data_IF_386513239240
#
_entry.id   IF_386513239240
#
_cell.length_a   1.000
_cell.length_b   1.000
_cell.length_c   1.000
_cell.angle_alpha   90.00
_cell.angle_beta   90.00
_cell.angle_gamma   90.00
#
_symmetry.space_group_name_H-M   'P 1'
#
loop_
_entity.id
_entity.type
_entity.pdbx_description
1 polymer ?
#
# COMPACT_ATOMS: atom_id res chain seq x y z
N UNK A 1 -6.06 -28.64 0.55
CA UNK A 1 -5.46 -26.93 0.44
C UNK A 1 -6.46 -25.98 0.98
N UNK A 2 -6.15 -25.32 1.83
CA UNK A 2 -6.30 -24.46 2.99
C UNK A 2 -7.72 -24.07 1.35
N UNK A 3 -9.10 -24.10 2.14
CA UNK A 3 -9.65 -23.40 1.46
C UNK A 3 -9.60 -21.77 1.81
N UNK A 4 -10.13 -21.11 0.77
CA UNK A 4 -9.29 -19.39 1.19
C UNK A 4 -11.08 -19.34 1.31
N UNK A 5 -11.01 -17.36 1.02
CA UNK A 5 -12.46 -16.66 1.57
C UNK A 5 -13.08 -17.54 0.39
N UNK A 6 -14.72 -16.97 0.82
CA UNK A 6 -15.95 -17.60 -0.34
C UNK A 6 -15.86 -16.15 -1.21
N UNK A 7 -16.02 -16.82 -2.43
CA UNK A 7 -16.63 -15.42 -3.25
C UNK A 7 -17.67 -14.66 -3.10
N UNK A 8 -18.57 -15.00 -2.38
CA UNK A 8 -19.59 -14.43 -1.74
C UNK A 8 -19.54 -13.98 -0.38
N UNK A 9 -18.63 -13.83 0.40
CA UNK A 9 -18.09 -13.17 1.06
C UNK A 9 -17.12 -12.08 0.79
N UNK A 10 -16.36 -12.60 -0.34
CA UNK A 10 -15.15 -11.81 -0.86
C UNK A 10 -15.90 -10.57 -1.30
N UNK A 11 -17.03 -10.80 -2.36
CA UNK A 11 -17.57 -9.74 -2.73
C UNK A 11 -18.18 -9.33 -1.53
N UNK A 12 -18.87 -9.40 -0.66
CA UNK A 12 -19.20 -8.70 0.52
C UNK A 12 -18.35 -7.77 1.20
N UNK A 13 -17.39 -8.35 1.15
CA UNK A 13 -15.97 -7.57 1.78
C UNK A 13 -15.59 -6.40 1.14
N UNK A 14 -15.44 -6.64 -0.36
CA UNK A 14 -15.34 -5.34 -1.15
C UNK A 14 -16.26 -3.98 -1.52
N UNK A 15 -17.61 -4.56 -1.17
CA UNK A 15 -18.76 -3.52 -1.15
C UNK A 15 -18.62 -2.69 0.18
N UNK A 16 -18.00 -3.95 1.19
CA UNK A 16 -18.52 -3.01 2.75
C UNK A 16 -17.22 -2.20 2.72
N UNK A 17 -16.16 -2.15 2.14
CA UNK A 17 -14.51 -1.27 2.23
C UNK A 17 -14.34 -0.45 1.08
N UNK A 18 -15.06 -0.75 -0.02
CA UNK A 18 -14.96 0.33 -1.38
C UNK A 18 -15.95 0.49 -1.90
N UNK A 19 -17.45 0.69 -1.31
CA UNK A 19 -18.72 0.87 -1.70
C UNK A 19 -18.77 2.06 -2.92
N UNK A 20 -17.68 2.71 -3.07
CA UNK A 20 -17.67 4.07 -4.28
C UNK A 20 -17.33 3.32 -5.42
N UNK A 21 -16.25 2.33 -5.47
CA UNK A 21 -15.55 1.81 -6.42
C UNK A 21 -16.89 1.34 -7.82
N UNK A 22 -18.20 0.92 -7.51
CA UNK A 22 -18.90 1.17 -8.74
C UNK A 22 -19.02 2.14 -9.57
N UNK A 23 -19.22 3.35 -8.84
CA UNK A 23 -18.87 4.42 -9.29
C UNK A 23 -17.91 5.11 -10.04
N UNK A 24 -16.78 4.89 -9.59
CA UNK A 24 -15.38 5.39 -10.19
C UNK A 24 -15.42 5.34 -11.83
N UNK A 25 -14.74 5.96 -12.41
CA UNK A 25 -14.32 5.91 -13.61
C UNK A 25 -12.88 5.29 -13.41
N UNK A 26 -13.07 3.93 -14.64
CA UNK A 26 -11.76 3.43 -14.35
C UNK A 26 -11.74 2.14 -13.81
N UNK A 27 -12.48 1.84 -12.76
CA UNK A 27 -12.23 0.29 -12.05
C UNK A 27 -13.53 -0.37 -12.62
N UNK A 28 -13.96 -0.19 -14.15
CA UNK A 28 -15.03 -1.02 -14.86
C UNK A 28 -14.89 -2.53 -15.19
N UNK A 29 -13.60 -3.03 -15.11
CA UNK A 29 -12.82 -3.98 -15.44
C UNK A 29 -12.59 -4.96 -14.17
N UNK A 30 -12.50 -4.30 -13.11
CA UNK A 30 -12.82 -4.64 -12.21
C UNK A 30 -14.16 -4.77 -11.16
N UNK A 31 -14.96 -4.47 -11.40
CA UNK A 31 -16.43 -4.45 -11.42
C UNK A 31 -16.62 -5.85 -11.79
N UNK A 32 -16.47 -6.01 -12.95
CA UNK A 32 -16.81 -7.12 -13.57
C UNK A 32 -16.10 -8.48 -13.23
N UNK A 33 -15.25 -8.50 -13.05
CA UNK A 33 -14.46 -9.48 -11.93
C UNK A 33 -15.11 -9.51 -10.72
N UNK A 34 -15.38 -8.96 -10.13
CA UNK A 34 -16.14 -9.07 -9.08
C UNK A 34 -17.51 -8.98 -9.09
N UNK A 35 -18.26 -8.91 -9.76
CA UNK A 35 -19.44 -9.46 -9.91
C UNK A 35 -19.50 -10.73 -10.48
N UNK A 36 -18.75 -11.52 -10.88
CA UNK A 36 -18.72 -12.89 -11.50
C UNK A 36 -18.68 -13.27 -10.04
N UNK A 37 -19.15 -13.34 -9.20
CA UNK A 37 -18.98 -14.39 -8.19
C UNK A 37 -19.17 -15.66 -8.23
N UNK A 38 -20.47 -15.49 -8.82
CA UNK A 38 -20.71 -17.69 -9.20
C UNK A 38 -19.99 -18.30 -10.22
N UNK A 39 -19.16 -18.12 -11.29
CA UNK A 39 -18.30 -18.14 -11.71
C UNK A 39 -17.26 -18.70 -11.13
N UNK A 40 -16.43 -17.48 -9.66
CA UNK A 40 -15.45 -17.82 -9.03
C UNK A 40 -15.41 -18.71 -8.05
N UNK A 41 -16.88 -18.88 -7.33
CA UNK A 41 -17.27 -20.32 -6.93
C UNK A 41 -17.49 -21.76 -7.26
N UNK A 42 -18.08 -21.74 -8.88
CA UNK A 42 -17.58 -22.59 -9.32
C UNK A 42 -16.10 -23.52 -9.67
N UNK A 43 -15.14 -22.23 -9.81
CA UNK A 43 -14.14 -22.59 -10.13
C UNK A 43 -12.97 -22.94 -8.89
N UNK A 44 -13.36 -21.96 -7.66
CA UNK A 44 -12.58 -22.49 -6.54
C UNK A 44 -11.78 -23.54 -5.72
N UNK A 45 -12.92 -24.91 -6.27
CA UNK A 45 -12.60 -26.14 -6.06
C UNK A 45 -12.26 -27.25 -7.52
N UNK A 46 -12.01 -26.31 -8.13
CA UNK A 46 -11.68 -27.05 -9.73
C UNK A 46 -9.85 -27.01 -9.73
N UNK A 47 -9.29 -27.76 -10.97
CA UNK A 47 -8.34 -28.19 -11.17
C UNK A 47 -8.17 -26.00 -12.32
N UNK A 48 -8.83 -25.41 -12.48
CA UNK A 48 -9.00 -24.49 -13.32
C UNK A 48 -9.41 -23.42 -12.45
N UNK A 49 -8.45 -22.65 -11.38
CA UNK A 49 -8.47 -21.31 -10.84
C UNK A 49 -8.80 -20.10 -11.24
N UNK A 50 -8.84 -20.03 -12.76
CA UNK A 50 -9.22 -18.92 -13.33
C UNK A 50 -9.97 -18.02 -12.75
N UNK A 51 -11.31 -18.02 -13.09
CA UNK A 51 -12.50 -16.50 -12.49
C UNK A 51 -12.15 -16.56 -10.72
N UNK A 52 -11.79 -17.79 -10.17
CA UNK A 52 -11.57 -17.81 -8.57
C UNK A 52 -10.15 -16.28 -8.67
N UNK A 53 -9.42 -16.58 -9.24
CA UNK A 53 -8.14 -15.80 -9.47
C UNK A 53 -8.41 -14.48 -10.21
N UNK A 54 -9.12 -14.35 -10.82
CA UNK A 54 -9.69 -12.79 -11.29
C UNK A 54 -10.47 -12.16 -10.18
N UNK A 55 -11.13 -12.78 -9.34
CA UNK A 55 -11.83 -12.29 -8.51
C UNK A 55 -10.88 -12.00 -7.19
N UNK A 56 -9.91 -12.39 -6.95
CA UNK A 56 -8.77 -12.70 -6.11
C UNK A 56 -8.31 -11.29 -5.81
N UNK A 57 -7.62 -11.27 -7.17
CA UNK A 57 -6.78 -10.47 -7.89
C UNK A 57 -7.69 -8.80 -8.19
N UNK A 58 -8.87 -8.74 -8.53
CA UNK A 58 -9.79 -7.28 -9.03
C UNK A 58 -10.27 -7.08 -7.11
N UNK A 59 -10.73 -7.98 -6.20
CA UNK A 59 -10.61 -7.46 -4.88
C UNK A 59 -9.58 -6.88 -4.34
N UNK A 60 -7.98 -7.83 -4.25
CA UNK A 60 -6.54 -6.79 -3.92
C UNK A 60 -6.76 -5.29 -4.62
N UNK A 61 -6.58 -5.52 -5.87
CA UNK A 61 -6.50 -4.26 -6.70
C UNK A 61 -7.72 -2.97 -5.85
N UNK A 62 -8.87 -3.39 -5.58
CA UNK A 62 -9.60 -2.31 -5.43
C UNK A 62 -9.88 -2.11 -3.74
N UNK A 63 -9.13 -2.93 -2.47
CA UNK A 63 -9.03 -2.71 -1.65
C UNK A 63 -8.16 -2.89 -0.98
N UNK A 64 -6.66 -3.12 -1.49
CA UNK A 64 -5.32 -3.18 -0.61
C UNK A 64 -4.89 -1.57 0.07
N UNK A 65 -5.64 -0.72 -0.37
CA UNK A 65 -4.67 0.95 -0.22
C UNK A 65 -5.87 1.06 1.21
N UNK A 66 -6.71 0.50 1.40
CA UNK A 66 -8.37 0.80 2.64
C UNK A 66 -8.12 0.85 3.75
N UNK A 67 -9.05 1.03 4.57
CA UNK A 67 -8.72 0.76 5.82
C UNK A 67 -9.09 -0.84 5.96
N UNK A 68 -9.82 -1.38 5.56
CA UNK A 68 -9.86 -2.49 5.89
C UNK A 68 -9.51 -3.36 4.94
N UNK A 69 -8.53 -3.71 4.29
CA UNK A 69 -8.20 -4.54 3.32
C UNK A 69 -8.72 -5.59 3.16
N UNK A 70 -8.68 -6.31 2.11
CA UNK A 70 -9.57 -8.24 1.69
C UNK A 70 -8.31 -8.83 2.16
N UNK A 71 -7.99 -9.97 3.17
CA UNK A 71 -6.80 -10.53 3.21
C UNK A 71 -6.84 -12.03 2.16
N UNK A 72 -6.14 -11.43 1.11
CA UNK A 72 -6.37 -12.32 -0.71
C UNK A 72 -4.46 -12.34 -0.62
N UNK A 73 -3.78 -11.47 0.13
CA UNK A 73 -2.08 -11.39 -0.45
C UNK A 73 -1.76 -12.65 -0.22
N UNK A 74 -1.90 -13.63 0.85
CA UNK A 74 -0.90 -14.62 1.14
C UNK A 74 -1.59 -15.95 0.37
N UNK A 75 -2.77 -15.53 -0.86
CA UNK A 75 -3.57 -16.43 -1.98
C UNK A 75 -2.95 -16.21 -3.51
N UNK A 76 -2.73 -14.50 -3.81
CA UNK A 76 -2.52 -14.26 -4.93
C UNK A 76 -1.04 -14.69 -4.86
N UNK A 77 -0.55 -14.00 -3.74
CA UNK A 77 0.80 -14.21 -3.86
C UNK A 77 1.87 -15.61 -3.62
N UNK A 78 0.83 -16.52 -3.35
CA UNK A 78 2.15 -17.77 -3.07
C UNK A 78 0.60 -19.17 -3.83
N UNK A 79 -0.43 -19.00 -2.86
CA UNK A 79 -0.93 -20.68 -2.57
C UNK A 79 -1.58 -20.70 -4.03
N UNK A 80 -1.93 -19.65 -4.66
CA UNK A 80 -2.76 -20.00 -6.18
C UNK A 80 -1.52 -20.73 -6.89
N UNK A 81 -0.39 -20.29 -7.02
CA UNK A 81 1.09 -20.89 -7.58
C UNK A 81 1.01 -21.78 -7.46
N UNK A 82 0.95 -22.52 -6.48
CA UNK A 82 1.44 -23.76 -5.26
C UNK A 82 0.27 -24.48 -6.10
N UNK A 83 -0.75 -24.13 -6.42
CA UNK A 83 -1.78 -25.48 -6.92
C UNK A 83 -1.83 -25.18 -9.08
N UNK A 84 -1.12 -24.73 -9.55
CA UNK A 84 -1.26 -24.36 -10.68
C UNK A 84 -0.20 -25.91 -11.17
N UNK A 85 -0.87 -26.54 -12.01
CA UNK A 85 -0.13 -27.94 -12.12
C UNK A 85 0.40 -27.99 -13.65
N UNK A 86 -0.02 -27.27 -14.79
CA UNK A 86 0.92 -27.34 -16.11
C UNK A 86 0.98 -25.96 -16.38
N UNK A 87 1.89 -25.86 -17.92
CA UNK A 87 2.19 -24.64 -17.93
C UNK A 87 1.00 -24.03 -18.79
N UNK A 88 -0.01 -24.45 -19.23
CA UNK A 88 -1.25 -23.90 -19.59
C UNK A 88 -1.91 -23.14 -18.93
N UNK A 89 -2.26 -23.67 -17.80
CA UNK A 89 -2.72 -22.94 -16.30
C UNK A 89 -1.72 -21.83 -15.87
N UNK A 90 -0.60 -22.33 -16.21
CA UNK A 90 0.67 -21.16 -15.39
C UNK A 90 0.35 -19.38 -16.62
N UNK A 91 0.22 -20.19 -17.92
CA UNK A 91 0.23 -19.12 -19.05
C UNK A 91 -1.02 -18.37 -18.67
N UNK A 92 -2.52 -18.65 -18.31
CA UNK A 92 -3.44 -18.30 -18.02
C UNK A 92 -3.54 -17.41 -17.00
N UNK A 93 -3.16 -17.77 -15.99
CA UNK A 93 -3.05 -17.04 -14.84
C UNK A 93 -2.21 -15.66 -14.91
N UNK A 94 -1.04 -16.10 -15.69
CA UNK A 94 -0.13 -14.83 -16.07
C UNK A 94 -0.70 -13.63 -16.64
N UNK A 95 -1.53 -14.63 -17.58
CA UNK A 95 -2.07 -13.11 -18.57
C UNK A 95 -3.33 -12.40 -17.61
N UNK A 96 -3.71 -13.20 -16.53
CA UNK A 96 -4.73 -12.27 -15.72
C UNK A 96 -3.62 -11.23 -14.21
N UNK A 97 -2.64 -12.03 -14.49
CA UNK A 97 -1.67 -10.34 -13.71
C UNK A 97 -1.30 -9.48 -14.43
N UNK A 98 -1.27 -9.90 -15.80
CA UNK A 98 -0.68 -8.75 -16.81
C UNK A 98 -1.35 -7.92 -17.12
N UNK A 99 -2.83 -8.46 -16.85
CA UNK A 99 -3.48 -7.16 -17.16
C UNK A 99 -4.55 -6.41 -15.78
N UNK A 100 -4.25 -6.95 -14.62
CA UNK A 100 -4.44 -6.72 -13.55
C UNK A 100 -3.54 -5.36 -13.16
N UNK A 101 -2.10 -5.62 -13.63
CA UNK A 101 -1.04 -4.95 -13.52
C UNK A 101 -1.55 -3.70 -14.19
N UNK A 102 -2.06 -3.50 -14.70
CA UNK A 102 -2.17 -2.01 -15.67
C UNK A 102 -3.29 -1.50 -15.23
N UNK A 103 -3.67 -1.99 -14.79
CA UNK A 103 -5.32 -0.54 -13.94
C UNK A 103 -4.49 0.42 -12.86
N UNK A 104 -4.67 1.68 -13.25
CA UNK A 104 -3.94 2.26 -12.61
C UNK A 104 -4.76 2.66 -11.21
N UNK A 105 -3.70 2.04 -10.07
CA UNK A 105 -3.84 2.57 -9.22
C UNK A 105 -4.22 3.54 -8.35
N UNK A 106 -3.79 4.47 -8.66
CA UNK A 106 -4.74 5.75 -8.68
C UNK A 106 -6.22 5.97 -8.54
N UNK A 107 -6.79 4.72 -9.27
CA UNK A 107 -8.19 5.13 -8.92
C UNK A 107 -8.48 4.79 -7.58
N UNK A 108 -8.00 4.07 -7.05
CA UNK A 108 -8.41 3.06 -5.79
C UNK A 108 -7.27 3.50 -4.73
N UNK A 109 -6.57 4.59 -4.37
CA UNK A 109 -5.63 4.71 -4.16
C UNK A 109 -5.03 6.23 -3.78
N UNK A 110 -4.87 6.55 -2.54
CA UNK A 110 -4.14 7.93 -2.27
C UNK A 110 -2.63 7.93 -2.01
N UNK A 111 -2.06 6.91 -1.95
CA UNK A 111 -0.50 6.29 -2.10
C UNK A 111 0.18 6.52 -3.26
N UNK A 112 -0.03 7.37 -4.20
CA UNK A 112 0.84 7.31 -5.08
C UNK A 112 1.98 8.57 -5.43
N UNK A 113 2.99 8.12 -6.18
CA UNK A 113 3.79 9.28 -6.26
C UNK A 113 4.33 8.91 -7.96
N UNK A 114 3.93 10.10 -8.72
CA UNK A 114 3.96 10.35 -10.12
C UNK A 114 4.90 11.32 -10.60
N UNK A 115 5.79 10.98 -10.95
CA UNK A 115 7.26 12.14 -11.90
C UNK A 115 7.44 11.51 -13.20
N UNK A 116 6.14 11.36 -14.21
CA UNK A 116 6.77 11.05 -15.60
C UNK A 116 7.26 9.66 -15.91
N UNK A 117 6.88 8.51 -14.95
CA UNK A 117 6.99 7.31 -15.36
C UNK A 117 6.15 6.56 -15.24
N UNK A 118 4.75 7.01 -14.81
CA UNK A 118 3.89 6.48 -14.58
C UNK A 118 3.28 6.50 -13.26
N UNK A 119 2.42 6.61 -12.43
CA UNK A 119 2.49 6.44 -10.97
C UNK A 119 3.18 5.05 -10.16
N UNK A 120 3.45 5.34 -8.99
CA UNK A 120 4.68 4.38 -8.58
C UNK A 120 3.99 4.62 -7.08
N UNK A 121 3.19 3.29 -6.46
CA UNK A 121 2.66 2.90 -5.61
C UNK A 121 2.54 1.26 -4.94
N UNK A 122 2.08 1.46 -3.40
CA UNK A 122 2.17 -0.10 -3.21
C UNK A 122 1.81 -0.95 -3.69
N UNK A 123 1.01 -0.74 -4.68
CA UNK A 123 0.51 -1.94 -5.34
C UNK A 123 1.41 -2.45 -6.67
N UNK A 124 1.87 -1.94 -6.89
CA UNK A 124 3.59 -2.47 -7.36
C UNK A 124 3.84 -2.81 -7.10
N UNK A 125 4.15 -3.29 -5.72
CA UNK A 125 5.03 -4.37 -4.91
C UNK A 125 3.96 -5.63 -5.11
N UNK A 126 3.27 -5.33 -4.67
CA UNK A 126 2.15 -6.39 -4.70
C UNK A 126 1.78 -7.54 -6.30
N UNK A 127 2.02 -6.35 -7.14
CA UNK A 127 2.31 -7.33 -8.75
C UNK A 127 3.62 -7.35 -8.54
N UNK A 128 4.90 -7.23 -8.26
CA UNK A 128 6.28 -7.71 -7.64
C UNK A 128 6.14 -8.87 -6.96
N UNK A 129 5.23 -9.05 -6.16
CA UNK A 129 5.14 -10.40 -5.31
C UNK A 129 3.92 -11.40 -6.29
N UNK A 130 3.37 -10.85 -6.80
CA UNK A 130 2.45 -11.96 -7.23
C UNK A 130 3.09 -12.77 -8.69
N UNK A 131 4.20 -11.60 -9.42
CA UNK A 131 4.89 -12.00 -10.57
C UNK A 131 6.18 -12.98 -10.00
N UNK A 132 6.88 -12.62 -8.63
CA UNK A 132 7.72 -13.76 -8.12
C UNK A 132 7.09 -14.82 -7.81
N UNK A 133 5.93 -15.13 -7.63
CA UNK A 133 5.12 -16.28 -7.03
C UNK A 133 4.53 -16.94 -8.64
N UNK A 134 4.52 -16.62 -9.53
CA UNK A 134 4.53 -17.03 -10.84
C UNK A 134 5.72 -17.79 -10.97
N UNK A 135 6.84 -16.61 -11.24
CA UNK A 135 8.38 -17.19 -11.56
C UNK A 135 8.60 -18.42 -10.75
N UNK A 136 8.79 -18.34 -9.74
CA UNK A 136 9.45 -19.78 -8.61
C UNK A 136 8.45 -20.95 -8.90
N UNK A 137 7.20 -20.45 -9.81
CA UNK A 137 6.72 -21.53 -9.81
C UNK A 137 6.42 -22.04 -11.40
N UNK A 138 6.98 -21.27 -12.14
CA UNK A 138 7.66 -21.05 -13.85
C UNK A 138 8.86 -22.56 -13.98
N UNK A 139 9.97 -21.91 -12.69
CA UNK A 139 10.95 -22.79 -12.51
C UNK A 139 10.85 -23.70 -11.90
N UNK A 140 9.90 -24.55 -11.10
CA UNK A 140 9.43 -25.67 -10.68
C UNK A 140 8.73 -26.75 -11.79
N UNK A 141 7.90 -25.98 -12.74
CA UNK A 141 7.36 -26.75 -14.05
C UNK A 141 8.39 -26.63 -15.18
N UNK A 142 9.74 -26.14 -15.13
CA UNK A 142 10.76 -26.15 -16.26
C UNK A 142 10.27 -25.27 -17.18
N UNK A 143 9.33 -24.33 -16.95
CA UNK A 143 8.17 -23.82 -18.12
C UNK A 143 9.53 -21.99 -18.34
N UNK A 144 10.83 -22.35 -18.99
CA UNK A 144 11.90 -21.38 -19.38
C UNK A 144 11.01 -20.54 -20.18
N UNK A 145 10.61 -20.25 -20.76
CA UNK A 145 9.95 -19.24 -21.47
C UNK A 145 8.41 -18.11 -20.84
N UNK A 146 8.46 -18.93 -19.77
CA UNK A 146 7.58 -18.14 -18.50
C UNK A 146 8.23 -17.56 -18.13
N UNK A 147 9.39 -18.37 -17.23
CA UNK A 147 10.45 -18.03 -16.06
C UNK A 147 11.03 -16.75 -16.66
N UNK A 148 11.38 -16.62 -17.58
CA UNK A 148 12.19 -15.47 -19.03
C UNK A 148 11.68 -14.38 -18.58
N UNK A 149 10.38 -14.81 -19.20
CA UNK A 149 9.15 -13.11 -19.59
C UNK A 149 9.11 -12.60 -18.08
N UNK A 150 8.60 -13.39 -17.03
CA UNK A 150 8.37 -13.26 -15.90
C UNK A 150 9.87 -12.45 -14.81
N UNK A 151 10.97 -12.98 -15.24
CA UNK A 151 12.33 -12.03 -14.86
C UNK A 151 11.64 -10.52 -15.39
N UNK A 152 12.07 -10.74 -17.07
CA UNK A 152 12.66 -9.36 -17.71
C UNK A 152 10.87 -8.20 -17.03
N UNK A 153 9.82 -8.84 -16.75
CA UNK A 153 8.78 -8.48 -16.31
C UNK A 153 9.07 -7.87 -14.93
N UNK A 154 9.91 -8.20 -14.11
CA UNK A 154 10.01 -8.02 -12.52
C UNK A 154 10.83 -7.05 -12.97
N UNK A 155 12.03 -7.44 -13.36
CA UNK A 155 13.49 -6.20 -13.66
C UNK A 155 12.81 -4.80 -14.18
N UNK A 156 12.00 -4.97 -15.48
CA UNK A 156 11.41 -3.41 -16.24
C UNK A 156 10.87 -2.83 -14.97
N UNK A 157 10.33 -3.29 -13.96
CA UNK A 157 9.33 -2.76 -12.72
C UNK A 157 10.21 -2.16 -11.44
N UNK A 158 11.09 -3.39 -11.14
CA UNK A 158 12.44 -2.88 -10.37
C UNK A 158 12.94 -1.96 -10.98
N UNK A 159 13.10 -1.67 -12.10
CA UNK A 159 14.00 -0.63 -12.96
C UNK A 159 13.12 0.97 -13.19
N UNK A 160 11.85 1.11 -13.61
CA UNK A 160 10.79 1.71 -13.31
C UNK A 160 10.75 2.35 -12.06
N UNK A 161 10.87 1.67 -10.66
CA UNK A 161 10.86 1.93 -9.22
C UNK A 161 12.45 2.93 -9.37
N UNK A 162 13.37 2.31 -9.24
CA UNK A 162 14.34 2.73 -9.07
C UNK A 162 14.50 4.40 -9.76
N UNK A 163 14.48 4.29 -11.08
CA UNK A 163 14.32 5.56 -11.87
C UNK A 163 13.21 6.71 -11.38
N UNK A 164 11.91 6.49 -10.84
CA UNK A 164 11.32 7.25 -10.10
C UNK A 164 11.99 7.22 -8.78
N UNK A 165 12.60 6.79 -7.97
CA UNK A 165 13.18 6.83 -6.66
C UNK A 165 14.40 8.03 -7.12
N UNK A 166 14.62 7.63 -8.28
CA UNK A 166 15.68 8.85 -8.60
C UNK A 166 15.82 10.34 -9.09
N UNK A 167 14.24 10.17 -9.75
CA UNK A 167 13.83 11.30 -9.99
C UNK A 167 13.10 12.10 -8.72
N UNK A 168 12.84 11.32 -8.17
CA UNK A 168 12.20 12.04 -6.70
C UNK A 168 13.41 12.69 -5.98
N UNK A 169 14.76 12.00 -5.78
CA UNK A 169 15.42 12.59 -5.16
C UNK A 169 16.36 13.78 -5.44
N UNK A 170 15.80 13.64 -6.73
CA UNK A 170 17.13 14.96 -7.58
C UNK A 170 16.02 16.25 -8.12
N UNK A 171 14.35 15.94 -7.16
CA UNK A 171 13.62 17.15 -6.85
C UNK A 171 13.86 17.90 -6.18
N UNK A 172 15.25 17.33 -4.49
CA UNK A 172 15.69 18.22 -3.52
C UNK A 172 14.13 18.79 -2.32
N UNK A 173 12.89 17.94 -3.44
CA UNK A 173 11.83 18.01 -1.89
C UNK A 173 11.97 16.74 -1.15
N UNK A 174 12.23 17.14 0.25
CA UNK A 174 11.90 16.26 0.84
C UNK A 174 11.09 15.27 1.33
N UNK A 175 9.50 16.01 1.02
CA UNK A 175 8.29 15.27 1.14
C UNK A 175 8.32 14.13 -0.47
N UNK A 176 8.61 14.69 -1.12
CA UNK A 176 8.11 14.09 -2.30
C UNK A 176 9.40 12.23 -2.70
N UNK A 177 11.09 12.64 -2.15
CA UNK A 177 12.06 11.92 -1.57
C UNK A 177 11.50 10.88 -0.86
N UNK A 178 11.12 11.12 0.42
CA UNK A 178 10.63 10.55 1.91
C UNK A 178 9.30 9.42 1.16
N UNK A 179 8.12 10.26 0.29
CA UNK A 179 7.39 9.10 0.10
C UNK A 179 7.18 8.11 -0.70
N UNK A 180 8.64 8.33 -1.96
CA UNK A 180 9.24 7.54 -2.69
C UNK A 180 9.78 6.14 -1.93
N UNK A 181 10.76 7.06 -1.49
CA UNK A 181 11.39 6.02 -0.43
C UNK A 181 10.58 4.97 0.07
N UNK A 182 9.40 5.67 0.90
CA UNK A 182 8.43 4.69 1.26
C UNK A 182 7.70 3.95 0.82
N UNK A 183 7.41 3.87 -0.66
CA UNK A 183 6.89 2.85 -1.68
C UNK A 183 7.92 1.57 -1.76
N UNK A 184 8.96 2.59 -2.04
CA UNK A 184 9.85 1.30 -2.57
C UNK A 184 10.68 0.63 -1.53
N UNK A 185 10.24 1.02 -0.51
CA UNK A 185 10.84 -0.14 0.70
C UNK A 185 9.79 -0.69 1.35
N UNK A 186 8.92 -0.73 0.61
CA UNK A 186 7.50 -1.46 0.85
C UNK A 186 7.64 -2.52 0.03
N UNK A 187 7.58 -2.21 -1.71
CA UNK A 187 7.50 -3.00 -2.84
C UNK A 187 8.10 -3.87 -2.57
N UNK A 188 9.94 -3.54 -2.24
CA UNK A 188 11.02 -4.35 -2.31
C UNK A 188 10.98 -5.44 -0.84
N UNK A 189 10.20 -4.60 0.21
CA UNK A 189 9.93 -6.04 1.51
C UNK A 189 9.29 -6.96 1.32
N UNK A 190 7.44 -6.48 0.38
CA UNK A 190 6.44 -7.61 -0.37
C UNK A 190 7.38 -8.78 -1.43
N UNK A 191 8.09 -8.18 -2.03
CA UNK A 191 8.79 -9.02 -3.19
C UNK A 191 9.96 -10.03 -2.43
N UNK A 192 10.80 -9.48 -1.34
CA UNK A 192 11.81 -10.49 -0.62
C UNK A 192 10.40 -11.33 0.15
N UNK A 193 9.47 -11.14 1.00
CA UNK A 193 8.53 -11.65 1.90
C UNK A 193 8.10 -13.08 0.72
N UNK A 194 7.55 -12.64 -0.58
CA UNK A 194 7.11 -13.53 -1.14
C UNK A 194 7.54 -14.68 -1.32
N UNK A 195 9.54 -14.37 -1.85
CA UNK A 195 10.22 -15.26 -2.60
C UNK A 195 10.49 -15.79 -1.05
N UNK A 196 10.67 -15.66 0.08
CA UNK A 196 10.72 -16.07 1.21
C UNK A 196 9.97 -17.40 1.47
N UNK A 197 8.98 -16.83 1.18
CA UNK A 197 7.88 -18.26 1.84
C UNK A 197 8.14 -19.51 0.66
N UNK A 198 8.46 -19.67 -0.32
CA UNK A 198 8.72 -20.84 -1.18
C UNK A 198 10.18 -21.83 -0.58
N UNK A 199 9.78 -23.26 -0.56
CA UNK A 199 11.03 -23.83 -0.14
C UNK A 199 11.97 -23.29 -0.62
N UNK A 200 13.22 -23.75 0.03
CA UNK A 200 15.13 -23.57 -0.77
C UNK A 200 14.78 -25.43 -1.66
N UNK A 201 14.95 -24.91 -3.23
CA UNK A 201 15.32 -25.97 -3.64
C UNK A 201 16.26 -25.32 -4.38
N UNK A 202 17.13 -26.77 -5.19
CA UNK A 202 18.51 -25.98 -6.31
C UNK A 202 17.88 -25.17 -7.56
N UNK A 203 16.62 -25.61 -8.17
CA UNK A 203 15.98 -25.09 -8.91
C UNK A 203 15.60 -23.54 -8.74
N UNK A 204 15.16 -23.22 -7.54
CA UNK A 204 15.25 -21.96 -6.97
C UNK A 204 16.05 -21.03 -6.95
N UNK A 205 17.07 -21.41 -6.35
CA UNK A 205 18.46 -20.78 -6.01
C UNK A 205 18.32 -19.28 -6.37
N UNK A 206 18.43 -19.55 -7.66
CA UNK A 206 18.88 -18.09 -8.11
C UNK A 206 17.94 -17.02 -8.54
N UNK A 207 16.50 -17.96 -8.47
CA UNK A 207 15.86 -16.80 -8.52
C UNK A 207 15.32 -16.36 -7.09
N UNK A 208 15.72 -16.68 -5.91
CA UNK A 208 16.05 -16.53 -4.43
C UNK A 208 16.67 -15.79 -3.84
N UNK A 209 18.26 -15.80 -4.66
CA UNK A 209 19.23 -15.02 -4.54
C UNK A 209 19.27 -13.96 -4.97
N UNK A 210 18.35 -13.64 -6.34
CA UNK A 210 18.44 -12.37 -6.99
C UNK A 210 16.99 -11.26 -6.44
N UNK A 211 16.31 -11.79 -6.00
CA UNK A 211 15.43 -11.36 -5.67
C UNK A 211 15.03 -10.82 -4.05
N UNK A 212 15.92 -11.43 -2.89
CA UNK A 212 15.50 -11.51 -1.70
C UNK A 212 16.31 -10.25 -1.74
N UNK A 213 16.20 -9.26 -0.39
CA UNK A 213 16.67 -8.18 0.17
C UNK A 213 17.58 -7.57 -0.70
N UNK A 214 16.94 -6.96 -1.61
CA UNK A 214 17.34 -5.87 -2.43
C UNK A 214 17.77 -4.51 -2.02
N UNK A 215 17.00 -4.23 -0.91
CA UNK A 215 17.19 -3.00 -0.55
C UNK A 215 18.04 -3.59 1.38
N UNK A 216 18.72 -4.40 1.39
CA UNK A 216 19.78 -4.45 2.33
C UNK A 216 21.13 -4.59 2.08
N UNK A 217 21.77 -4.23 3.26
CA UNK A 217 23.60 -4.05 2.36
C UNK A 217 23.90 -4.89 2.19
N UNK A 218 23.48 -6.26 3.09
CA UNK A 218 23.38 -8.00 3.02
C UNK A 218 23.35 -8.58 2.42
N UNK A 219 22.36 -7.75 1.00
CA UNK A 219 21.66 -8.50 -0.21
C UNK A 219 22.90 -8.98 -1.50
N UNK A 220 22.99 -10.15 -1.62
CA UNK A 220 23.41 -10.78 -2.88
C UNK A 220 23.50 -10.10 -4.06
N UNK A 221 22.46 -9.37 -4.36
CA UNK A 221 22.60 -8.60 -5.83
C UNK A 221 21.63 -7.33 -5.60
N UNK A 222 22.38 -6.65 -4.26
CA UNK A 222 21.82 -5.63 -3.38
C UNK A 222 21.93 -4.26 -4.71
N UNK A 223 20.96 -3.32 -5.20
CA UNK A 223 21.19 -2.25 -5.75
C UNK A 223 21.38 -0.82 -5.09
N UNK A 224 22.21 -0.01 -4.83
CA UNK A 224 23.12 0.90 -3.98
C UNK A 224 21.56 2.19 -3.26
N UNK A 225 20.68 2.63 -4.75
CA UNK A 225 19.58 3.42 -4.40
C UNK A 225 18.61 2.69 -3.81
N UNK A 226 18.41 1.31 -3.76
CA UNK A 226 17.38 0.44 -2.78
C UNK A 226 17.88 0.32 -1.18
N UNK A 227 19.61 0.18 -1.16
CA UNK A 227 19.67 -0.09 0.20
C UNK A 227 19.62 1.24 0.67
N UNK A 228 19.71 2.43 -0.04
CA UNK A 228 19.57 3.92 0.36
C UNK A 228 18.11 4.19 1.23
N UNK A 229 17.32 3.55 -0.12
CA UNK A 229 15.97 3.98 0.44
C UNK A 229 15.48 2.88 1.51
N UNK A 230 15.79 1.58 1.97
CA UNK A 230 15.79 0.49 2.83
C UNK A 230 16.24 1.31 4.47
N UNK A 231 17.03 1.92 4.17
CA UNK A 231 17.79 2.29 5.84
C UNK A 231 17.53 3.68 5.87
N UNK A 232 17.36 4.95 4.81
CA UNK A 232 16.30 6.16 4.85
C UNK A 232 15.02 5.75 5.62
N UNK A 233 13.82 4.83 5.16
CA UNK A 233 12.56 4.34 5.21
C UNK A 233 13.00 3.49 6.60
N UNK A 234 14.06 3.11 6.89
CA UNK A 234 14.05 2.52 8.28
C UNK A 234 14.03 3.68 9.58
N UNK A 235 14.81 4.74 9.38
CA UNK A 235 15.23 5.73 10.19
C UNK A 235 14.29 6.64 10.53
N UNK A 236 13.79 7.07 9.61
CA UNK A 236 12.53 8.09 9.30
C UNK A 236 11.27 8.31 8.69
N UNK A 237 10.64 7.05 8.49
CA UNK A 237 9.74 6.91 7.63
C UNK A 237 8.82 5.43 8.11
N UNK A 238 9.57 4.27 8.49
CA UNK A 238 8.66 2.83 8.62
C UNK A 238 8.26 3.12 10.54
N UNK A 239 8.04 4.10 10.95
CA UNK A 239 6.60 4.44 11.98
C UNK A 239 5.70 5.08 11.61
N UNK A 240 5.77 5.68 10.33
CA UNK A 240 4.94 6.80 10.24
C UNK A 240 3.66 5.81 9.03
N UNK A 241 4.03 4.97 8.42
CA UNK A 241 3.69 3.60 7.37
C UNK A 241 3.20 2.40 7.67
N UNK A 242 3.32 2.33 9.48
CA UNK A 242 2.50 1.26 10.48
C UNK A 242 1.11 1.24 9.73
N UNK A 243 0.79 -0.47 10.41
CA UNK A 243 -0.91 -0.56 10.00
C UNK A 243 -1.52 0.89 10.90
N UNK A 244 -2.50 1.61 10.11
CA UNK A 244 -3.59 2.06 11.57
C UNK A 244 -4.99 1.29 11.43
N UNK A 245 -4.68 0.73 12.41
CA UNK A 245 -5.63 -0.35 12.66
C UNK A 245 -6.81 0.40 13.26
N UNK A 246 -6.70 1.28 13.96
CA UNK A 246 -7.77 1.63 14.57
C UNK A 246 -8.55 2.94 14.09
N UNK A 247 -8.33 3.46 12.77
CA UNK A 247 -8.91 4.12 11.56
C UNK A 247 -9.99 2.77 11.04
N UNK A 248 -9.58 1.89 11.48
CA UNK A 248 -10.90 0.70 10.89
C UNK A 248 -12.31 0.84 11.43
N UNK A 249 -12.29 1.17 12.35
CA UNK A 249 -13.27 1.60 13.24
C UNK A 249 -13.88 2.39 12.94
N UNK A 250 -13.87 3.96 12.34
CA UNK A 250 -15.02 4.86 11.86
C UNK A 250 -15.40 4.13 10.44
N UNK A 251 -16.41 3.80 10.47
CA UNK A 251 -16.72 3.03 9.15
C UNK A 251 -17.59 4.20 8.01
N UNK A 252 -17.48 5.59 8.81
CA UNK A 252 -17.67 6.49 7.34
C UNK A 252 -16.28 6.69 6.32
N UNK A 253 -15.40 6.82 7.04
CA UNK A 253 -13.88 6.56 6.32
C UNK A 253 -14.02 5.74 5.14
N UNK A 254 -14.66 4.94 4.97
CA UNK A 254 -15.20 4.60 3.81
C UNK A 254 -16.41 4.57 2.60
N UNK A 255 -17.05 5.33 3.61
CA UNK A 255 -18.01 5.99 2.83
C UNK A 255 -17.51 6.76 1.32
N UNK A 256 -16.22 7.39 1.36
CA UNK A 256 -15.79 8.18 0.12
C UNK A 256 -14.45 7.55 -0.55
N UNK A 257 -13.47 7.58 -2.02
CA UNK A 257 -13.09 7.45 -2.04
C UNK A 257 -11.75 8.41 -1.67
N UNK A 258 -12.16 9.60 -1.90
CA UNK A 258 -11.31 11.01 -1.18
C UNK A 258 -11.40 10.90 0.18
N UNK A 259 -11.22 10.28 0.97
CA UNK A 259 -11.31 9.85 2.55
C UNK A 259 -10.30 8.71 2.71
N UNK A 260 -9.51 8.15 1.53
CA UNK A 260 -8.65 7.46 1.53
C UNK A 260 -7.28 7.67 2.43
N UNK A 261 -6.28 7.34 2.84
CA UNK A 261 -5.23 7.90 3.66
C UNK A 261 -3.98 7.99 2.84
N UNK A 262 -3.73 9.31 2.73
CA UNK A 262 -2.62 9.52 1.80
C UNK A 262 -1.34 8.69 2.54
N UNK A 263 -0.40 9.21 1.99
CA UNK A 263 1.21 8.52 2.52
C UNK A 263 1.67 9.61 3.89
N UNK A 264 2.15 8.53 4.61
CA UNK A 264 2.34 9.90 6.41
C UNK A 264 3.69 10.14 6.00
N UNK A 265 4.52 11.50 6.74
CA UNK A 265 3.10 11.94 8.08
C UNK A 265 2.78 12.71 7.22
N UNK A 266 1.98 13.29 6.28
CA UNK A 266 1.84 14.22 5.39
C UNK A 266 0.10 14.34 5.71
N UNK A 267 -0.44 14.57 6.64
CA UNK A 267 -2.12 14.23 6.80
C UNK A 267 -2.75 15.61 6.87
N UNK A 268 -2.23 16.70 6.93
CA UNK A 268 -2.93 17.73 7.26
C UNK A 268 -4.04 18.30 6.12
N UNK A 269 -3.79 18.03 4.64
CA UNK A 269 -4.86 18.12 3.74
C UNK A 269 -5.75 17.38 3.82
N UNK A 270 -5.59 15.61 4.21
CA UNK A 270 -6.53 14.86 4.63
C UNK A 270 -7.23 15.18 6.34
N UNK A 271 -6.73 15.78 7.06
CA UNK A 271 -7.56 16.01 8.55
C UNK A 271 -8.35 16.77 7.52
N UNK A 272 -8.01 18.31 6.82
CA UNK A 272 -8.76 19.40 6.43
C UNK A 272 -9.83 18.68 5.23
N UNK A 273 -9.78 17.62 4.66
CA UNK A 273 -10.70 17.15 3.92
C UNK A 273 -11.81 15.95 4.75
N UNK A 274 -11.52 15.82 5.74
CA UNK A 274 -12.42 15.26 7.09
C UNK A 274 -13.06 16.46 7.30
N UNK A 275 -12.65 17.64 7.98
CA UNK A 275 -13.61 18.52 8.40
C UNK A 275 -14.36 18.92 7.39
N UNK A 276 -14.32 19.00 5.78
CA UNK A 276 -15.16 19.68 5.31
C UNK A 276 -16.20 18.99 4.03
N UNK A 277 -16.17 17.50 4.07
CA UNK A 277 -16.08 16.11 3.62
C UNK A 277 -18.12 16.44 3.97
N UNK A 278 -18.82 16.90 2.87
CA UNK A 278 -20.77 16.82 3.07
C UNK A 278 -20.96 15.40 2.99
N UNK A 279 -20.52 14.44 3.07
CA UNK A 279 -20.65 12.43 3.59
C UNK A 279 -20.22 12.26 4.83
N UNK A 280 -20.00 13.56 5.46
CA UNK A 280 -19.72 13.39 7.11
C UNK A 280 -20.45 13.68 7.54
N UNK A 281 -21.42 13.23 8.88
CA UNK A 281 -21.83 14.43 10.07
C UNK A 281 -21.05 14.85 11.25
N UNK A 282 -21.44 15.41 12.31
CA UNK A 282 -20.38 15.93 13.35
C UNK A 282 -20.06 14.57 14.20
N UNK A 283 -20.47 13.58 13.95
CA UNK A 283 -20.28 12.39 14.98
C UNK A 283 -19.20 11.67 14.50
N UNK A 284 -19.56 11.40 12.63
CA UNK A 284 -18.70 10.66 11.96
C UNK A 284 -17.17 11.78 12.03
N UNK A 285 -17.14 13.35 12.02
CA UNK A 285 -15.80 13.23 12.58
C UNK A 285 -15.45 13.13 14.21
N UNK A 286 -15.52 13.40 14.83
CA UNK A 286 -15.61 13.29 16.22
C UNK A 286 -14.64 11.26 16.65
N UNK A 287 -15.90 10.43 16.07
CA UNK A 287 -14.96 8.96 15.74
C UNK A 287 -14.31 8.73 14.93
N UNK A 288 -13.92 9.81 13.92
CA UNK A 288 -12.45 10.12 13.22
C UNK A 288 -11.52 10.28 14.67
N UNK A 289 -11.91 11.54 15.19
CA UNK A 289 -10.61 12.43 15.74
C UNK A 289 -10.56 11.45 17.14
N UNK A 290 -11.68 10.92 17.56
CA UNK A 290 -11.05 9.60 18.35
C UNK A 290 -9.80 8.41 18.27
N UNK A 291 -10.71 8.17 16.69
CA UNK A 291 -9.24 6.92 16.13
C UNK A 291 -8.26 7.16 16.17
N UNK A 292 -8.04 8.71 15.49
CA UNK A 292 -6.44 9.57 15.82
C UNK A 292 -6.15 9.59 16.79
N UNK A 293 -7.06 9.81 17.98
CA UNK A 293 -6.21 10.58 19.25
C UNK A 293 -5.82 8.90 20.21
N UNK A 294 -6.64 7.84 19.75
CA UNK A 294 -6.21 6.04 20.28
C UNK A 294 -4.60 6.15 19.27
N UNK A 295 -4.54 6.02 18.40
CA UNK A 295 -3.47 5.64 17.71
C UNK A 295 -2.27 6.91 17.94
N UNK A 296 -2.53 8.12 18.53
CA UNK A 296 -1.10 9.07 18.35
C UNK A 296 -0.99 8.19 20.26
N UNK A 297 -2.03 7.98 20.80
CA UNK A 297 -1.61 8.07 22.52
C UNK A 297 -0.83 6.41 22.38
N UNK A 298 -0.92 5.44 21.43
CA UNK A 298 -0.37 3.90 20.93
C UNK A 298 1.04 4.10 20.88
N UNK A 299 1.29 4.73 19.77
CA UNK A 299 2.28 5.43 19.15
C UNK A 299 2.69 6.79 18.96
N UNK A 300 3.52 7.85 20.14
CA UNK A 300 3.64 8.89 20.06
C UNK A 300 4.78 9.34 19.15
N UNK A 301 5.34 8.78 18.35
CA UNK A 301 6.55 9.32 17.67
C UNK A 301 5.55 9.39 15.93
N UNK A 302 4.91 8.74 16.02
CA UNK A 302 4.21 9.00 14.53
C UNK A 302 3.35 10.30 14.71
N UNK A 303 4.33 11.02 13.84
CA UNK A 303 3.44 12.33 13.38
C UNK A 303 2.16 12.81 12.61
N UNK A 304 2.01 11.41 11.82
CA UNK A 304 1.10 11.80 10.64
C UNK A 304 -1.01 11.74 11.54
N UNK A 305 -0.59 11.05 12.61
CA UNK A 305 -2.48 11.35 13.48
C UNK A 305 -2.54 12.71 14.10
N UNK A 306 -1.28 13.54 14.06
CA UNK A 306 -1.21 14.49 14.88
C UNK A 306 -1.79 15.87 13.84
N UNK A 307 -1.18 15.84 12.83
CA UNK A 307 -1.08 16.02 11.29
C UNK A 307 -2.18 15.94 10.67
N UNK A 308 -2.74 15.10 10.55
CA UNK A 308 -4.50 14.74 10.38
C UNK A 308 -4.90 15.84 11.48
N UNK A 309 -5.18 15.65 12.61
CA UNK A 309 -6.09 16.46 13.73
C UNK A 309 -5.83 17.69 14.18
N UNK A 310 -4.49 19.15 13.14
CA UNK A 310 -4.71 19.96 13.32
C UNK A 310 -5.11 20.19 11.91
N UNK A 311 -5.21 19.53 10.70
CA UNK A 311 -5.46 19.85 9.73
C UNK A 311 -7.12 19.76 9.61
N UNK A 312 -7.55 18.55 10.29
CA UNK A 312 -8.92 18.79 10.92
C UNK A 312 -9.19 20.15 11.97
N UNK A 313 -8.57 20.57 12.78
CA UNK A 313 -9.23 21.65 13.55
C UNK A 313 -8.85 23.14 12.85
N UNK A 314 -8.15 23.04 11.91
CA UNK A 314 -8.10 24.65 11.16
C UNK A 314 -9.09 24.44 10.43
N UNK A 315 -10.13 23.53 9.59
CA UNK A 315 -10.85 23.61 8.69
C UNK A 315 -11.87 23.55 9.53
N UNK A 316 -12.52 22.76 10.66
CA UNK A 316 -13.80 23.06 11.49
C UNK A 316 -14.31 24.28 12.33
N UNK A 317 -15.19 24.65 11.54
CA UNK A 317 -15.67 25.73 12.78
C UNK A 317 -15.56 25.40 13.71
N UNK A 318 -14.92 26.51 15.16
CA UNK A 318 -14.98 26.18 16.54
C UNK A 318 -14.10 25.48 16.73
N UNK A 319 -13.39 24.40 15.74
CA UNK A 319 -12.48 23.41 15.60
C UNK A 319 -12.67 22.35 16.55
N UNK A 320 -11.71 21.22 16.94
CA UNK A 320 -11.92 19.82 17.22
C UNK A 320 -13.08 20.39 18.70
N UNK A 321 -12.88 21.21 19.31
CA UNK A 321 -14.06 21.22 20.30
C UNK A 321 -15.30 21.31 20.24
N UNK A 322 -15.80 21.83 18.84
CA UNK A 322 -17.47 21.81 18.47
C UNK A 322 -17.47 20.54 18.37
N UNK A 323 -16.76 18.99 17.92
CA UNK A 323 -16.67 17.92 17.35
C UNK A 323 -16.29 17.12 18.91
N UNK A 324 -16.10 17.48 19.93
CA UNK A 324 -15.52 16.50 21.25
C UNK A 324 -16.32 16.44 21.81
N UNK A 325 -17.76 15.89 21.71
CA UNK A 325 -18.57 15.57 22.24
C UNK A 325 -18.97 14.17 21.58
N UNK A 326 -18.60 13.55 20.22
CA UNK A 326 -18.76 12.83 19.87
C UNK A 326 -17.68 12.18 20.05
N UNK A 327 -16.52 12.52 20.39
CA UNK A 327 -15.68 11.44 21.03
C UNK A 327 -15.52 10.93 22.12
N UNK A 328 -14.93 9.36 22.23
CA UNK A 328 -15.08 9.16 23.64
C UNK A 328 -14.60 9.68 24.57
N UNK A 329 -15.67 10.01 25.68
CA UNK A 329 -15.16 10.74 26.74
C UNK A 329 -13.87 10.66 27.59
N UNK A 330 -13.17 9.68 27.90
CA UNK A 330 -12.13 9.57 27.99
C UNK A 330 -10.81 10.00 26.95
N UNK A 331 -10.83 10.53 26.09
CA UNK A 331 -10.10 11.25 25.33
C UNK A 331 -10.49 12.71 24.82
N UNK A 332 -11.54 12.90 25.23
CA UNK A 332 -11.97 14.87 25.43
C UNK A 332 -11.11 15.60 25.83
N UNK A 333 -10.54 15.72 26.91
CA UNK A 333 -9.02 16.17 27.12
C UNK A 333 -8.07 16.33 26.40
N UNK A 334 -7.56 15.19 25.52
CA UNK A 334 -6.56 15.45 25.24
C UNK A 334 -6.36 16.42 23.66
N UNK A 335 -7.48 16.73 23.45
CA UNK A 335 -7.78 17.79 22.50
C UNK A 335 -7.11 19.25 22.46
N UNK A 336 -7.46 19.37 23.90
CA UNK A 336 -6.52 20.87 24.46
C UNK A 336 -4.88 20.89 24.84
N UNK A 337 -4.76 19.90 24.82
CA UNK A 337 -3.18 19.35 25.97
C UNK A 337 -2.38 18.62 25.17
N UNK A 338 -0.94 18.79 25.68
CA UNK A 338 -0.19 18.39 24.92
C UNK A 338 0.27 18.54 23.62
N UNK A 339 0.75 17.20 22.51
CA UNK A 339 1.29 17.43 21.59
C UNK A 339 0.23 17.19 20.69
N UNK A 340 -1.00 17.35 20.97
CA UNK A 340 -2.33 17.51 20.04
C UNK A 340 -2.49 18.96 20.10
N UNK A 341 -2.27 19.78 21.44
CA UNK A 341 -2.25 21.62 20.61
C UNK A 341 -1.02 21.67 20.71
N UNK A 342 0.50 21.22 20.67
CA UNK A 342 1.26 21.84 20.00
C UNK A 342 1.51 21.28 18.76
N UNK A 343 0.99 20.68 17.94
CA UNK A 343 0.53 19.85 16.48
C UNK A 343 -0.05 20.88 16.27
N UNK A 344 -1.25 21.36 16.68
CA UNK A 344 -2.18 22.57 15.96
C UNK A 344 -2.03 23.71 15.97
N UNK A 345 -0.96 24.29 16.71
CA UNK A 345 -0.52 25.39 16.77
C UNK A 345 0.61 25.62 15.73
N UNK A 346 1.17 24.18 15.45
CA UNK A 346 2.61 24.33 14.37
C UNK A 346 1.90 24.15 13.31
N UNK A 347 2.48 25.55 11.88
CA UNK A 347 2.36 25.78 10.95
C UNK A 347 2.78 24.46 10.20
N UNK A 348 1.99 23.91 9.10
CA UNK A 348 2.74 23.03 8.43
C UNK A 348 4.10 23.41 8.35
N UNK A 349 4.27 24.08 7.74
CA UNK A 349 5.89 24.71 6.96
C UNK A 349 6.80 24.56 8.02
N UNK A 350 6.71 24.46 9.44
CA UNK A 350 7.22 24.38 10.61
C UNK A 350 7.33 22.83 10.92
N UNK A 351 6.56 22.02 10.37
CA UNK A 351 6.55 20.82 11.03
C UNK A 351 7.22 20.02 10.26
N UNK A 352 7.57 20.42 8.60
CA UNK A 352 8.30 19.65 7.60
C UNK A 352 9.36 19.99 7.64
N UNK A 353 9.91 21.25 7.71
CA UNK A 353 11.50 21.61 8.37
C UNK A 353 12.24 20.46 8.79
N UNK A 354 12.12 19.89 9.95
CA UNK A 354 11.86 19.21 10.77
C UNK A 354 12.72 17.48 9.71
N UNK A 355 11.58 17.53 9.27
CA UNK A 355 11.90 16.19 8.19
C UNK A 355 13.07 16.40 6.90
N UNK A 356 12.79 17.57 6.78
CA UNK A 356 14.28 18.02 5.69
C UNK A 356 15.20 18.10 5.95
N UNK A 357 15.69 18.70 7.32
CA UNK A 357 16.88 18.82 8.10
C UNK A 357 17.33 17.26 8.45
N UNK A 358 16.37 16.20 8.87
CA UNK A 358 16.45 14.77 8.74
C UNK A 358 16.82 14.08 8.13
N UNK A 359 16.19 14.36 6.80
CA UNK A 359 16.39 13.99 5.51
C UNK A 359 17.97 13.62 4.92
N UNK A 360 18.10 15.24 5.25
CA UNK A 360 19.32 15.91 4.35
C UNK A 360 20.85 15.31 5.33
N UNK A 361 20.49 14.98 6.65
CA UNK A 361 21.59 14.13 7.75
C UNK A 361 21.48 12.76 7.38
N UNK A 362 20.58 12.35 7.33
CA UNK A 362 20.47 10.78 6.59
C UNK A 362 20.47 9.98 5.71
N UNK A 363 20.40 11.11 4.79
CA UNK A 363 20.41 10.96 3.19
C UNK A 363 22.14 11.33 2.59
N UNK A 364 22.70 12.16 3.83
CA UNK A 364 24.03 12.64 3.15
C UNK A 364 25.11 11.42 2.96
N UNK A 365 25.24 10.33 3.52
CA UNK A 365 25.97 9.02 3.60
C UNK A 365 25.72 8.28 1.88
N UNK A 366 24.57 8.57 1.62
CA UNK A 366 24.14 7.91 0.35
C UNK A 366 23.97 8.71 -0.82
N UNK A 367 24.31 9.96 -0.87
CA UNK A 367 24.11 10.82 -1.96
C UNK A 367 24.47 9.93 -3.57
N UNK A 368 26.01 9.28 -3.41
CA UNK A 368 26.33 8.96 -4.80
C UNK A 368 25.73 7.52 -4.82
N UNK A 369 24.67 6.84 -4.32
CA UNK A 369 23.69 6.15 -4.62
C UNK A 369 22.75 6.47 -5.97
N UNK A 370 22.44 7.60 -5.73
CA UNK A 370 21.23 8.50 -6.61
C UNK A 370 22.24 9.15 -7.92
N UNK A 371 23.17 8.73 -7.79
CA UNK A 371 23.66 9.94 -9.49
C UNK A 371 23.89 9.08 -10.78
N UNK A 372 23.17 7.69 -10.63
CA UNK A 372 23.39 6.93 -11.77
C UNK A 372 22.19 7.00 -12.42
#
# INVERSE_FOLDING_TARGET
MKHGVTPTVLWAQVESTAPWLTSLPGAEAACAWLADHEAAAASQTTSEPDAYARMLLAAHWATVATFVPTDVDARIRHHVWQSVSSVAVLDRLCALVDEVSRWPATVVSERAVDLGLGPMSGHDGEWLGVRAGALLRADELGAEDHAARLSTAIDEELERERQTLERAWRTGDARVALSAITIVAHNLGDLSRVVSLWPRRPSLAAARERLTRLGHADGATRVPSFVAAGEINKRLMAAENHRFLALRKPRALRRARELLLPIGPWFDAWGARIATCERLDPRDRGDIMGALLHLHARAPRQAGCLRALAGLHQATAGGLASIAEFAPARLRKEIGRGAVRDAIDLPRERFEEPFARRFEAVAAPFAASFEG
#
